data_IF_498013412133
#
_entry.id   IF_498013412133
#
_cell.length_a   1.000
_cell.length_b   1.000
_cell.length_c   1.000
_cell.angle_alpha   90.00
_cell.angle_beta   90.00
_cell.angle_gamma   90.00
#
_symmetry.space_group_name_H-M   'P 1'
#
loop_
_entity.id
_entity.type
_entity.pdbx_description
1 polymer ?
#
# COMPACT_ATOMS: atom_id res chain seq x y z
N UNK A 1 33.24 50.73 -18.52
CA UNK A 1 32.59 48.92 -18.85
C UNK A 1 32.38 48.35 -17.84
N UNK A 2 31.25 47.86 -17.61
CA UNK A 2 30.52 47.53 -16.38
C UNK A 2 30.61 46.01 -16.47
N UNK A 3 30.95 45.25 -15.84
CA UNK A 3 31.03 43.79 -15.65
C UNK A 3 29.34 43.60 -15.39
N UNK A 4 28.81 42.20 -16.04
CA UNK A 4 27.59 41.49 -15.68
C UNK A 4 28.40 40.47 -14.21
N UNK A 5 27.62 40.36 -13.36
CA UNK A 5 27.62 39.61 -12.19
C UNK A 5 27.05 38.69 -12.39
N UNK A 6 27.85 37.27 -13.03
CA UNK A 6 27.19 36.31 -13.55
C UNK A 6 26.21 35.70 -12.16
N UNK A 7 24.84 35.43 -12.39
CA UNK A 7 23.91 34.62 -10.82
C UNK A 7 24.14 33.18 -11.18
N UNK A 8 25.11 32.48 -10.68
CA UNK A 8 25.06 31.45 -10.90
C UNK A 8 23.70 30.86 -9.86
N UNK A 9 22.68 30.12 -10.68
CA UNK A 9 21.73 29.83 -10.19
C UNK A 9 21.71 28.52 -9.59
N UNK A 10 22.29 28.03 -8.47
CA UNK A 10 22.56 26.52 -8.00
C UNK A 10 21.09 26.55 -7.78
N UNK A 11 20.51 25.56 -8.45
CA UNK A 11 19.89 24.53 -8.38
C UNK A 11 19.89 23.25 -7.64
N UNK A 12 20.19 23.60 -6.39
CA UNK A 12 19.85 22.40 -5.45
C UNK A 12 18.65 21.39 -5.79
N UNK A 13 19.22 20.57 -6.48
CA UNK A 13 18.35 19.43 -7.06
C UNK A 13 18.40 18.27 -5.55
N UNK A 14 17.36 18.57 -4.80
CA UNK A 14 16.48 17.83 -4.15
C UNK A 14 16.01 17.38 -4.26
N UNK A 15 16.84 16.14 -5.26
CA UNK A 15 16.29 15.07 -5.58
C UNK A 15 16.83 14.17 -4.09
N UNK A 16 15.60 14.18 -3.28
CA UNK A 16 15.31 13.85 -2.81
C UNK A 16 15.91 11.60 -3.22
N UNK A 17 17.49 11.31 -2.99
CA UNK A 17 17.40 9.87 -2.74
C UNK A 17 16.04 8.96 -2.18
N UNK A 18 14.71 9.04 -2.82
CA UNK A 18 13.95 8.29 -2.00
C UNK A 18 14.66 7.00 -2.27
N UNK A 19 14.95 6.65 -1.42
CA UNK A 19 15.32 4.71 -1.35
C UNK A 19 14.34 3.61 -2.09
N UNK A 20 13.86 3.61 -3.39
CA UNK A 20 12.73 3.02 -3.81
C UNK A 20 12.59 1.83 -3.20
N UNK A 21 11.34 1.84 -2.24
CA UNK A 21 11.02 0.77 -1.38
C UNK A 21 10.80 -0.71 -2.47
N UNK A 22 11.98 -1.66 -2.39
CA UNK A 22 12.02 -2.37 -3.26
C UNK A 22 10.16 -3.29 -3.37
N UNK A 23 9.88 -3.71 -4.15
CA UNK A 23 9.14 -4.58 -4.01
C UNK A 23 9.05 -5.92 -2.77
N UNK A 24 9.88 -6.58 -2.53
CA UNK A 24 10.05 -7.22 -1.21
C UNK A 24 9.82 -6.85 -0.21
N UNK A 25 10.61 -5.90 0.40
CA UNK A 25 10.31 -4.75 1.68
C UNK A 25 8.50 -4.68 1.63
N UNK A 26 7.91 -3.90 0.84
CA UNK A 26 7.10 -3.28 0.89
C UNK A 26 5.62 -5.00 0.89
N UNK A 27 6.22 -6.23 0.46
CA UNK A 27 5.41 -7.11 0.61
C UNK A 27 6.01 -8.01 1.88
N UNK A 28 6.56 -7.51 2.69
CA UNK A 28 7.14 -8.43 3.82
C UNK A 28 6.10 -6.92 5.03
N UNK A 29 6.27 -5.58 4.66
CA UNK A 29 5.57 -4.84 5.77
C UNK A 29 3.85 -5.39 5.50
N UNK A 30 3.44 -5.33 4.33
CA UNK A 30 2.04 -6.15 4.17
C UNK A 30 1.92 -7.21 5.12
N UNK A 31 2.85 -8.32 4.89
CA UNK A 31 2.83 -9.55 5.46
C UNK A 31 2.25 -9.29 7.09
N UNK A 32 3.56 -8.40 7.14
CA UNK A 32 3.81 -7.89 8.89
C UNK A 32 2.37 -7.33 9.58
N UNK A 33 1.70 -6.47 8.67
CA UNK A 33 0.27 -5.87 8.86
C UNK A 33 -0.62 -6.67 8.72
N UNK A 34 -0.71 -7.59 8.16
CA UNK A 34 -1.84 -8.82 8.26
C UNK A 34 -1.86 -9.51 9.62
N UNK A 35 -0.38 -10.13 9.62
CA UNK A 35 0.01 -11.06 10.58
C UNK A 35 -0.73 -10.28 11.88
N UNK A 36 -0.08 -9.08 12.05
CA UNK A 36 -0.61 -7.97 13.63
C UNK A 36 -1.87 -7.93 13.85
N UNK A 37 -2.94 -7.81 12.06
CA UNK A 37 -4.21 -7.33 12.38
C UNK A 37 -4.68 -9.25 12.80
N UNK A 38 -4.37 -10.19 12.59
CA UNK A 38 -4.91 -11.65 12.92
C UNK A 38 -4.79 -12.03 14.61
N UNK A 39 -3.34 -11.05 15.11
CA UNK A 39 -2.86 -11.09 16.54
C UNK A 39 -4.02 -10.64 17.27
N UNK A 40 -4.77 -9.42 16.98
CA UNK A 40 -5.94 -8.78 17.30
C UNK A 40 -7.18 -9.42 18.06
N UNK A 41 -7.32 -10.46 16.96
CA UNK A 41 -8.23 -11.65 17.12
C UNK A 41 -8.03 -13.19 17.71
N UNK A 42 -6.62 -12.88 18.29
CA UNK A 42 -6.62 -14.41 18.74
C UNK A 42 -6.19 -15.66 17.95
N UNK A 43 -5.85 -14.81 16.76
CA UNK A 43 -5.79 -15.52 15.66
C UNK A 43 -4.48 -15.75 14.79
N UNK A 44 -3.95 -16.64 14.27
CA UNK A 44 -2.87 -16.56 13.38
C UNK A 44 -3.14 -16.56 11.80
N UNK A 45 -1.97 -15.72 11.16
CA UNK A 45 -2.28 -15.64 9.94
C UNK A 45 -2.00 -16.82 8.91
N UNK A 46 -2.76 -16.99 8.37
CA UNK A 46 -2.60 -18.37 7.77
C UNK A 46 -2.46 -18.16 6.23
N UNK A 47 -3.10 -17.07 5.48
CA UNK A 47 -2.55 -16.32 3.60
C UNK A 47 -3.46 -15.24 3.38
N UNK A 48 -2.72 -15.16 1.99
CA UNK A 48 -3.60 -13.83 1.77
C UNK A 48 -4.05 -14.24 -0.02
N UNK A 49 -4.79 -14.07 -0.54
CA UNK A 49 -5.18 -13.71 -1.94
C UNK A 49 -6.27 -12.90 -2.45
N UNK A 50 -5.84 -12.19 -3.68
CA UNK A 50 -6.14 -10.84 -3.84
C UNK A 50 -6.64 -9.71 -2.78
N UNK A 51 -7.74 -9.88 -2.49
CA UNK A 51 -7.35 -8.46 -1.77
C UNK A 51 -7.96 -9.13 -0.13
N UNK A 52 -7.85 -10.35 0.02
CA UNK A 52 -8.38 -10.80 1.34
C UNK A 52 -7.58 -11.50 1.98
N UNK A 53 -7.44 -11.96 3.37
CA UNK A 53 -6.39 -12.62 4.26
C UNK A 53 -7.20 -13.59 5.22
N UNK A 54 -6.87 -14.38 5.29
CA UNK A 54 -7.17 -15.61 6.32
C UNK A 54 -6.57 -15.50 7.85
N UNK A 55 -7.23 -15.44 8.51
CA UNK A 55 -6.80 -15.41 10.26
C UNK A 55 -7.37 -16.68 10.66
N UNK A 56 -6.68 -17.78 11.59
CA UNK A 56 -7.03 -19.12 11.82
C UNK A 56 -6.78 -19.36 13.38
N UNK A 57 -8.10 -19.46 14.34
CA UNK A 57 -7.54 -19.41 15.90
C UNK A 57 -8.48 -20.34 16.16
N UNK A 58 -8.60 -19.86 17.96
CA UNK A 58 -9.54 -20.93 18.44
C UNK A 58 -10.65 -19.63 19.08
N UNK A 59 -11.95 -20.09 19.12
CA UNK A 59 -12.55 -19.18 19.79
C UNK A 59 -12.65 -19.48 21.19
N UNK A 60 -13.58 -18.75 21.90
CA UNK A 60 -13.78 -18.83 23.45
C UNK A 60 -14.22 -20.32 24.15
N UNK A 61 -14.81 -21.17 23.34
CA UNK A 61 -15.21 -22.37 23.31
C UNK A 61 -13.68 -24.12 23.08
N UNK A 62 -12.83 -23.09 22.75
CA UNK A 62 -11.39 -23.60 21.99
C UNK A 62 -11.76 -24.77 20.52
N UNK A 63 -12.86 -24.34 19.84
CA UNK A 63 -13.31 -24.53 18.67
C UNK A 63 -12.45 -24.11 17.53
N UNK A 64 -11.99 -24.39 16.44
CA UNK A 64 -11.43 -23.50 15.46
C UNK A 64 -12.23 -22.42 14.78
N UNK A 65 -11.51 -21.47 14.34
CA UNK A 65 -12.50 -19.79 13.87
C UNK A 65 -11.86 -19.80 12.98
N UNK A 66 -12.14 -19.57 11.62
CA UNK A 66 -11.55 -18.94 10.66
C UNK A 66 -11.98 -17.51 10.28
N UNK A 67 -11.34 -16.65 9.75
CA UNK A 67 -11.77 -15.59 9.97
C UNK A 67 -11.19 -14.76 8.35
N UNK A 68 -12.11 -14.14 7.40
CA UNK A 68 -11.32 -14.09 6.09
C UNK A 68 -11.39 -12.14 6.69
N UNK A 69 -10.34 -11.05 6.13
CA UNK A 69 -10.32 -9.94 6.41
C UNK A 69 -10.09 -9.33 5.14
N UNK A 70 -10.73 -8.44 4.76
CA UNK A 70 -10.12 -7.51 3.39
C UNK A 70 -9.33 -6.62 4.11
N UNK A 71 -8.21 -6.40 2.81
CA UNK A 71 -7.46 -5.53 2.44
C UNK A 71 -7.81 -4.13 2.81
N UNK A 72 -7.19 -3.05 2.77
CA UNK A 72 -7.39 -1.84 2.75
C UNK A 72 -7.75 -1.24 1.57
N UNK A 73 -8.24 -0.54 1.03
CA UNK A 73 -8.42 0.50 -0.41
C UNK A 73 -7.17 0.87 -0.89
N UNK A 74 -7.03 0.45 -2.10
CA UNK A 74 -5.38 1.18 -2.37
C UNK A 74 -4.14 -0.01 -2.38
N UNK A 75 -4.55 -0.91 -1.88
CA UNK A 75 -3.31 -1.68 -1.41
C UNK A 75 -3.24 -2.50 -2.52
N UNK A 76 -2.05 -2.99 -2.94
CA UNK A 76 -1.34 -3.92 -4.32
C UNK A 76 -2.02 -5.47 -4.11
N UNK A 77 -2.93 -5.65 -5.49
CA UNK A 77 -3.60 -7.07 -5.16
C UNK A 77 -3.03 -7.71 -6.43
N UNK A 78 -2.15 -6.73 -7.21
CA UNK A 78 -1.70 -7.58 -8.54
C UNK A 78 -1.15 -6.76 -9.55
N UNK A 79 -0.20 -6.80 -10.52
CA UNK A 79 -0.08 -5.93 -11.31
C UNK A 79 -1.09 -4.96 -11.88
N UNK A 80 -0.63 -3.21 -12.07
CA UNK A 80 -1.50 -2.68 -12.73
C UNK A 80 -3.01 -2.67 -11.93
N UNK A 81 -2.99 -3.33 -9.97
CA UNK A 81 -4.46 -3.27 -9.55
C UNK A 81 -4.54 -3.31 -8.25
N UNK A 82 -5.34 -2.58 -7.88
CA UNK A 82 -5.11 -2.19 -6.05
C UNK A 82 -6.79 -2.88 -5.71
N UNK A 83 -6.86 -2.83 -4.51
CA UNK A 83 -7.73 -3.39 -3.53
C UNK A 83 -9.33 -1.98 -3.65
N UNK A 84 -10.69 -2.25 -4.06
CA UNK A 84 -11.21 -1.34 -3.89
C UNK A 84 -12.49 -1.91 -3.38
N UNK A 85 -12.82 -2.35 -1.75
CA UNK A 85 -14.35 -2.11 -1.79
C UNK A 85 -14.32 -3.97 -1.33
N UNK A 86 -12.25 -4.46 -1.16
CA UNK A 86 -12.57 -6.04 -1.18
C UNK A 86 -12.33 -6.31 -2.80
N UNK A 87 -12.28 -5.86 -3.54
CA UNK A 87 -12.83 -6.47 -5.40
C UNK A 87 -11.19 -5.67 -5.62
N UNK A 88 -10.16 -6.88 -6.42
CA UNK A 88 -8.90 -6.47 -6.94
C UNK A 88 -9.20 -5.64 -8.25
N UNK A 89 -9.32 -4.40 -8.68
CA UNK A 89 -9.59 -3.72 -9.56
C UNK A 89 -8.23 -2.93 -10.38
N UNK A 90 -8.49 -3.06 -11.52
CA UNK A 90 -7.32 -2.37 -12.33
C UNK A 90 -7.33 -0.74 -11.92
N UNK A 91 -6.42 -0.17 -11.62
CA UNK A 91 -5.59 1.28 -11.44
C UNK A 91 -6.09 1.95 -13.00
N UNK A 92 -6.60 3.30 -12.62
CA UNK A 92 -6.96 4.12 -13.87
C UNK A 92 -5.52 5.20 -14.15
N UNK A 93 -4.85 5.10 -14.92
CA UNK A 93 -3.40 6.04 -15.24
C UNK A 93 -4.08 6.67 -16.37
N UNK A 94 -4.33 8.64 -16.05
CA UNK A 94 -4.74 9.15 -16.67
C UNK A 94 -3.28 9.50 -17.43
N UNK A 95 -2.79 8.85 -19.06
CA UNK A 95 -1.27 9.55 -19.89
C UNK A 95 -1.76 10.97 -20.21
N UNK A 96 -2.40 11.72 -20.03
CA UNK A 96 -2.83 13.14 -20.22
C UNK A 96 -2.27 13.82 -19.03
N UNK A 97 -2.07 13.43 -17.78
CA UNK A 97 -1.34 14.58 -16.79
C UNK A 97 -0.52 12.74 -16.63
N UNK A 98 0.84 12.72 -16.32
CA UNK A 98 1.51 11.27 -16.54
C UNK A 98 2.21 11.20 -14.66
N UNK A 99 1.55 11.66 -14.03
CA UNK A 99 1.49 11.69 -12.67
C UNK A 99 -0.01 11.56 -11.68
N UNK A 100 -0.61 11.19 -12.64
CA UNK A 100 -2.17 11.25 -12.00
C UNK A 100 -2.95 9.53 -11.86
N UNK A 101 -2.40 8.62 -10.91
CA UNK A 101 -3.23 7.57 -10.59
C UNK A 101 -4.25 7.80 -10.20
N UNK A 102 -5.19 7.30 -10.67
CA UNK A 102 -6.32 7.21 -9.91
C UNK A 102 -7.09 5.89 -9.32
N UNK A 103 -6.33 6.78 -7.83
CA UNK A 103 -6.45 5.37 -6.64
C UNK A 103 -7.83 5.26 -5.91
N UNK A 104 -8.30 4.13 -5.81
CA UNK A 104 -9.84 4.16 -4.80
C UNK A 104 -9.44 4.62 -3.25
N UNK A 105 -8.10 4.51 -2.85
CA UNK A 105 -7.67 4.73 -1.59
C UNK A 105 -7.70 6.14 -1.56
N UNK A 106 -7.49 7.47 -2.67
CA UNK A 106 -7.54 8.33 -2.28
C UNK A 106 -8.43 9.34 -2.01
N UNK A 107 -9.91 8.85 -1.31
CA UNK A 107 -10.86 9.34 -0.52
C UNK A 107 -10.99 8.08 0.61
N UNK A 108 -9.97 8.89 1.72
CA UNK A 108 -10.45 9.39 3.29
C UNK A 108 -8.66 9.72 3.32
N UNK A 109 -9.05 11.22 3.68
CA UNK A 109 -8.01 11.66 4.89
C UNK A 109 -8.63 11.19 6.15
N UNK A 110 -7.15 10.68 6.79
CA UNK A 110 -6.72 9.97 8.38
C UNK A 110 -8.22 10.93 9.26
N UNK A 111 -9.26 10.39 9.14
CA UNK A 111 -10.41 11.02 10.20
C UNK A 111 -9.66 10.26 11.40
#
# INVERSE_FOLDING_TARGET
MILPLSVVLLAASSYLHAVQPNADTCSAELEEHMKTRCSNFNARFHGFSGCSFTCQGKNNLGQDKIMKLNLMDGLPCGLCKECCGGVCTPVKIDFKNQLALESCGQQKGCS
#
